data_IF_536982674202
#
_entry.id   IF_536982674202
#
_cell.length_a   1.000
_cell.length_b   1.000
_cell.length_c   1.000
_cell.angle_alpha   90.00
_cell.angle_beta   90.00
_cell.angle_gamma   90.00
#
_symmetry.space_group_name_H-M   'P 1'
#
loop_
_entity.id
_entity.type
_entity.pdbx_description
1 polymer ?
2 polymer ?
3 polymer ?
4 water ?
#
# COMPACT_ATOMS: atom_id res chain seq x y z
N UNK A 1 14.81 -0.04 -19.53
CA UNK A 1 13.86 1.06 -19.68
C UNK A 1 13.09 1.28 -18.38
N UNK A 2 12.76 2.53 -18.12
CA UNK A 2 12.07 2.90 -16.90
C UNK A 2 11.37 4.23 -17.07
N UNK A 3 10.40 4.49 -16.19
CA UNK A 3 9.77 5.80 -16.09
C UNK A 3 9.71 6.17 -14.62
N UNK A 4 9.72 7.47 -14.33
CA UNK A 4 9.73 7.93 -12.96
C UNK A 4 8.89 9.20 -12.83
N UNK A 5 7.97 9.20 -11.89
CA UNK A 5 7.17 10.39 -11.60
C UNK A 5 7.95 11.34 -10.69
N UNK A 6 7.84 12.62 -10.98
CA UNK A 6 8.45 13.64 -10.12
C UNK A 6 7.74 13.68 -8.78
N UNK A 7 8.24 14.50 -7.87
CA UNK A 7 7.68 14.52 -6.52
C UNK A 7 6.27 15.07 -6.52
N UNK A 8 5.37 14.37 -5.84
CA UNK A 8 4.04 14.89 -5.58
C UNK A 8 4.07 15.73 -4.33
N UNK A 9 3.37 15.30 -3.30
CA UNK A 9 3.38 16.00 -2.03
C UNK A 9 2.01 16.54 -1.65
N UNK A 10 2.00 17.54 -0.78
CA UNK A 10 0.77 18.09 -0.25
C UNK A 10 0.36 19.32 -1.06
N UNK A 11 -0.91 19.35 -1.47
CA UNK A 11 -1.48 20.47 -2.22
C UNK A 11 -2.74 20.94 -1.51
N UNK A 12 -2.98 22.24 -1.56
CA UNK A 12 -4.21 22.78 -1.01
C UNK A 12 -5.34 22.65 -2.02
N UNK A 13 -6.57 22.53 -1.57
CA UNK A 13 -7.71 22.60 -2.50
C UNK A 13 -7.63 23.86 -3.34
N UNK A 14 -8.01 23.74 -4.60
CA UNK A 14 -7.98 24.72 -5.68
C UNK A 14 -6.58 24.89 -6.28
N UNK A 15 -5.54 24.29 -5.69
CA UNK A 15 -4.21 24.30 -6.30
C UNK A 15 -4.24 23.53 -7.62
N UNK A 16 -3.17 23.72 -8.39
CA UNK A 16 -2.95 22.94 -9.60
C UNK A 16 -1.87 21.90 -9.35
N UNK A 17 -2.15 20.66 -9.73
CA UNK A 17 -1.15 19.59 -9.68
C UNK A 17 -0.34 19.61 -10.97
N UNK A 18 0.99 19.59 -10.85
CA UNK A 18 1.86 19.40 -12.02
C UNK A 18 2.85 18.29 -11.73
N UNK A 19 2.73 17.17 -12.43
CA UNK A 19 3.69 16.08 -12.29
C UNK A 19 4.45 15.89 -13.59
N UNK A 20 5.70 15.49 -13.46
CA UNK A 20 6.51 15.13 -14.61
C UNK A 20 6.82 13.65 -14.57
N UNK A 21 6.71 13.02 -15.72
CA UNK A 21 7.17 11.65 -15.94
C UNK A 21 8.41 11.71 -16.80
N UNK A 22 9.55 11.24 -16.27
CA UNK A 22 10.77 11.20 -17.05
C UNK A 22 11.04 9.78 -17.51
N UNK A 23 11.32 9.65 -18.80
CA UNK A 23 11.47 8.38 -19.50
C UNK A 23 12.95 8.10 -19.71
N UNK A 24 13.37 6.86 -19.50
CA UNK A 24 14.74 6.44 -19.75
C UNK A 24 14.75 5.13 -20.52
N UNK A 25 15.69 4.99 -21.45
CA UNK A 25 15.95 3.70 -22.06
C UNK A 25 14.95 3.27 -23.10
N UNK A 26 14.04 4.14 -23.53
CA UNK A 26 13.19 3.85 -24.66
C UNK A 26 12.77 5.16 -25.30
N UNK A 27 12.21 5.07 -26.50
CA UNK A 27 11.95 6.25 -27.32
C UNK A 27 10.56 6.79 -27.02
N UNK A 28 10.50 7.99 -26.45
CA UNK A 28 9.21 8.61 -26.14
C UNK A 28 8.42 8.90 -27.40
N UNK A 29 9.10 9.24 -28.49
CA UNK A 29 8.40 9.63 -29.72
C UNK A 29 7.49 8.53 -30.26
N UNK A 30 7.80 7.27 -29.97
CA UNK A 30 7.00 6.15 -30.49
C UNK A 30 6.35 5.34 -29.37
N UNK A 31 6.21 5.91 -28.18
CA UNK A 31 5.58 5.19 -27.10
C UNK A 31 4.61 6.11 -26.37
N UNK A 32 3.39 5.62 -26.21
CA UNK A 32 2.34 6.41 -25.58
C UNK A 32 2.45 6.29 -24.07
N UNK A 33 2.33 7.42 -23.38
CA UNK A 33 2.54 7.44 -21.94
C UNK A 33 1.24 7.84 -21.27
N UNK A 34 0.77 6.98 -20.36
CA UNK A 34 -0.45 7.19 -19.61
C UNK A 34 -0.15 7.73 -18.21
N UNK A 35 -1.16 8.38 -17.65
CA UNK A 35 -1.19 8.71 -16.23
C UNK A 35 -2.37 7.96 -15.63
N UNK A 36 -2.12 7.28 -14.51
CA UNK A 36 -3.09 6.44 -13.82
C UNK A 36 -3.00 6.82 -12.36
N UNK A 37 -4.14 6.94 -11.69
CA UNK A 37 -4.07 7.24 -10.26
C UNK A 37 -4.83 6.20 -9.44
N UNK A 38 -4.50 6.16 -8.15
CA UNK A 38 -5.08 5.16 -7.25
C UNK A 38 -5.28 5.81 -5.89
N UNK A 39 -6.52 6.07 -5.51
CA UNK A 39 -6.77 6.65 -4.20
C UNK A 39 -6.43 5.62 -3.13
N UNK A 40 -6.07 6.06 -1.92
CA UNK A 40 -5.65 5.12 -0.88
C UNK A 40 -6.67 4.02 -0.67
N UNK A 41 -6.21 2.78 -0.80
CA UNK A 41 -7.05 1.61 -0.63
C UNK A 41 -8.04 1.34 -1.75
N UNK A 42 -7.99 2.08 -2.85
CA UNK A 42 -8.98 1.95 -3.92
C UNK A 42 -8.31 1.41 -5.20
N UNK A 43 -9.02 1.52 -6.31
CA UNK A 43 -8.61 0.87 -7.54
C UNK A 43 -7.88 1.81 -8.49
N UNK A 44 -7.38 1.23 -9.58
CA UNK A 44 -6.66 1.97 -10.61
C UNK A 44 -7.63 2.75 -11.49
N UNK A 45 -7.29 4.00 -11.79
CA UNK A 45 -8.15 4.88 -12.58
C UNK A 45 -7.28 5.56 -13.64
N UNK A 46 -7.53 5.23 -14.91
CA UNK A 46 -6.81 5.84 -16.01
C UNK A 46 -7.24 7.30 -16.17
N UNK A 47 -6.27 8.20 -16.22
CA UNK A 47 -6.57 9.63 -16.39
C UNK A 47 -6.57 10.02 -17.86
N UNK A 48 -5.56 9.57 -18.58
CA UNK A 48 -5.42 9.91 -19.99
C UNK A 48 -4.05 9.48 -20.47
N UNK A 49 -3.77 9.75 -21.74
CA UNK A 49 -2.41 9.48 -22.22
C UNK A 49 -2.07 10.42 -23.36
N UNK A 50 -0.76 10.57 -23.60
CA UNK A 50 -0.28 11.21 -24.82
C UNK A 50 0.07 10.10 -25.80
N UNK A 51 -0.56 10.16 -26.96
CA UNK A 51 -0.38 9.16 -28.01
C UNK A 51 1.01 9.26 -28.62
N UNK A 52 1.36 8.27 -29.44
CA UNK A 52 2.64 8.31 -30.15
C UNK A 52 2.72 9.49 -31.09
N UNK A 53 1.58 10.13 -31.41
CA UNK A 53 1.51 11.30 -32.25
C UNK A 53 1.82 12.60 -31.51
N UNK A 54 1.89 12.57 -30.20
CA UNK A 54 2.05 13.80 -29.44
C UNK A 54 0.75 14.44 -29.03
N UNK A 55 -0.40 13.89 -29.44
CA UNK A 55 -1.69 14.42 -29.04
C UNK A 55 -2.29 13.59 -27.92
N UNK A 56 -3.09 14.24 -27.08
CA UNK A 56 -3.52 13.57 -25.86
C UNK A 56 -5.03 13.33 -25.82
N UNK A 57 -5.40 12.29 -25.07
CA UNK A 57 -6.79 11.89 -24.88
C UNK A 57 -7.00 11.55 -23.41
N UNK A 58 -8.24 11.74 -22.95
CA UNK A 58 -8.52 11.77 -21.52
C UNK A 58 -9.77 10.98 -21.21
N UNK A 59 -9.82 10.43 -19.99
CA UNK A 59 -11.08 9.96 -19.44
C UNK A 59 -12.08 11.11 -19.38
N UNK A 60 -13.37 10.82 -19.63
CA UNK A 60 -14.35 11.89 -19.70
C UNK A 60 -14.41 12.71 -18.41
N UNK A 61 -14.18 12.06 -17.26
CA UNK A 61 -14.20 12.78 -15.98
C UNK A 61 -13.03 13.74 -15.84
N UNK A 62 -11.93 13.50 -16.57
CA UNK A 62 -10.69 14.25 -16.40
C UNK A 62 -10.51 15.36 -17.43
N UNK A 63 -11.29 15.35 -18.50
CA UNK A 63 -11.00 16.18 -19.68
C UNK A 63 -10.95 17.66 -19.35
N UNK A 64 -11.88 18.16 -18.54
CA UNK A 64 -11.98 19.60 -18.36
C UNK A 64 -10.82 20.16 -17.55
N UNK A 65 -10.23 19.36 -16.65
CA UNK A 65 -9.21 19.85 -15.74
C UNK A 65 -7.80 19.39 -16.06
N UNK A 66 -7.63 18.46 -16.99
CA UNK A 66 -6.37 17.75 -17.16
C UNK A 66 -5.73 18.10 -18.51
N UNK A 67 -4.41 18.25 -18.48
CA UNK A 67 -3.61 18.45 -19.67
C UNK A 67 -2.41 17.51 -19.59
N UNK A 68 -2.20 16.72 -20.63
CA UNK A 68 -1.04 15.85 -20.70
C UNK A 68 -0.24 16.28 -21.92
N UNK A 69 1.04 16.56 -21.71
CA UNK A 69 1.89 17.09 -22.77
C UNK A 69 3.20 16.31 -22.76
N UNK A 70 3.82 16.19 -23.92
CA UNK A 70 5.12 15.52 -23.96
C UNK A 70 6.15 16.46 -24.56
N UNK A 71 7.39 16.24 -24.18
CA UNK A 71 8.53 16.99 -24.70
C UNK A 71 9.52 15.90 -25.10
N UNK A 72 9.58 15.58 -26.40
CA UNK A 72 10.40 14.44 -26.82
C UNK A 72 11.87 14.72 -26.60
N UNK A 73 12.31 15.96 -26.76
CA UNK A 73 13.71 16.28 -26.54
C UNK A 73 14.13 16.11 -25.10
N UNK A 74 13.25 16.42 -24.16
CA UNK A 74 13.58 16.28 -22.75
C UNK A 74 13.20 14.92 -22.20
N UNK A 75 12.58 14.06 -23.00
CA UNK A 75 12.14 12.75 -22.55
C UNK A 75 11.15 12.87 -21.38
N UNK A 76 10.26 13.86 -21.44
CA UNK A 76 9.31 14.05 -20.35
C UNK A 76 7.88 14.04 -20.88
N UNK A 77 6.98 13.66 -19.98
CA UNK A 77 5.53 13.77 -20.17
C UNK A 77 4.99 14.44 -18.93
N UNK A 78 4.19 15.49 -19.10
CA UNK A 78 3.74 16.30 -17.97
C UNK A 78 2.25 16.13 -17.79
N UNK A 79 1.82 15.98 -16.54
CA UNK A 79 0.42 15.95 -16.17
C UNK A 79 0.11 17.21 -15.38
N UNK A 80 -0.82 18.00 -15.90
CA UNK A 80 -1.33 19.15 -15.16
C UNK A 80 -2.81 18.91 -14.89
N UNK A 81 -3.19 19.03 -13.61
CA UNK A 81 -4.59 18.90 -13.23
C UNK A 81 -4.97 20.09 -12.37
N UNK A 82 -5.94 20.87 -12.83
CA UNK A 82 -6.36 22.06 -12.12
C UNK A 82 -7.48 21.75 -11.14
N UNK A 83 -7.79 22.74 -10.28
CA UNK A 83 -8.98 22.71 -9.42
C UNK A 83 -9.01 21.49 -8.52
N UNK A 84 -7.90 21.24 -7.83
CA UNK A 84 -7.80 20.04 -7.00
C UNK A 84 -8.79 20.06 -5.85
N UNK A 85 -9.32 18.88 -5.51
CA UNK A 85 -10.07 18.68 -4.28
C UNK A 85 -9.58 17.42 -3.59
N UNK A 86 -10.05 17.22 -2.36
CA UNK A 86 -9.71 16.01 -1.62
C UNK A 86 -9.92 14.75 -2.45
N UNK A 87 -10.89 14.75 -3.37
CA UNK A 87 -11.14 13.57 -4.20
C UNK A 87 -9.95 13.23 -5.10
N UNK A 88 -9.03 14.16 -5.32
CA UNK A 88 -7.86 13.92 -6.15
C UNK A 88 -6.67 13.37 -5.37
N UNK A 89 -6.81 13.17 -4.06
CA UNK A 89 -5.77 12.52 -3.28
C UNK A 89 -5.56 11.10 -3.78
N UNK A 90 -4.32 10.76 -4.16
CA UNK A 90 -4.08 9.44 -4.74
C UNK A 90 -2.58 9.26 -4.96
N UNK A 91 -2.18 8.02 -5.19
CA UNK A 91 -0.91 7.77 -5.84
C UNK A 91 -1.07 7.93 -7.35
N UNK A 92 -0.19 8.72 -7.96
CA UNK A 92 -0.18 8.94 -9.40
C UNK A 92 0.97 8.19 -10.04
N UNK A 93 0.66 7.39 -11.05
CA UNK A 93 1.61 6.59 -11.81
C UNK A 93 1.68 7.12 -13.22
N UNK A 94 2.87 7.16 -13.80
CA UNK A 94 2.96 7.22 -15.24
C UNK A 94 3.39 5.85 -15.75
N UNK A 95 3.01 5.54 -16.98
CA UNK A 95 3.21 4.19 -17.48
C UNK A 95 3.12 4.16 -18.99
N UNK A 96 3.92 3.27 -19.60
CA UNK A 96 3.66 2.84 -20.98
C UNK A 96 2.85 1.56 -20.85
N UNK A 97 1.53 1.67 -21.03
CA UNK A 97 0.64 0.56 -20.70
C UNK A 97 0.54 -0.35 -21.91
N UNK A 98 1.00 -1.60 -21.74
CA UNK A 98 0.96 -2.58 -22.81
C UNK A 98 -0.22 -3.51 -22.68
N UNK A 99 -1.34 -3.15 -23.27
CA UNK A 99 -2.54 -3.97 -23.17
C UNK A 99 -2.60 -5.00 -24.29
N UNK A 100 -2.26 -4.57 -25.51
CA UNK A 100 -2.21 -5.49 -26.62
C UNK A 100 -0.89 -5.48 -27.36
N UNK A 101 0.17 -5.00 -26.68
CA UNK A 101 1.50 -4.89 -27.25
C UNK A 101 2.52 -5.41 -26.24
N UNK A 102 3.72 -5.75 -26.75
CA UNK A 102 4.73 -6.36 -25.89
C UNK A 102 5.30 -5.40 -24.87
N UNK A 103 5.44 -4.11 -25.21
CA UNK A 103 6.14 -3.20 -24.32
C UNK A 103 5.20 -2.68 -23.23
N UNK A 104 5.63 -2.81 -21.97
CA UNK A 104 4.87 -2.35 -20.81
C UNK A 104 5.86 -1.94 -19.73
N UNK A 105 5.71 -0.72 -19.21
CA UNK A 105 6.60 -0.18 -18.17
C UNK A 105 5.78 0.72 -17.26
N UNK A 106 5.91 0.56 -15.94
CA UNK A 106 5.20 1.39 -14.98
C UNK A 106 6.18 2.04 -14.00
N UNK A 107 5.90 3.30 -13.63
CA UNK A 107 6.68 3.96 -12.62
C UNK A 107 6.28 3.52 -11.21
N UNK A 108 7.10 3.93 -10.23
CA UNK A 108 6.83 3.52 -8.85
C UNK A 108 5.68 4.24 -8.19
N UNK A 109 5.21 5.34 -8.77
CA UNK A 109 4.13 6.14 -8.23
C UNK A 109 4.65 7.25 -7.33
N UNK A 110 3.85 8.31 -7.22
CA UNK A 110 4.16 9.37 -6.27
C UNK A 110 2.86 9.76 -5.58
N UNK A 111 2.94 10.03 -4.28
CA UNK A 111 1.75 10.32 -3.50
C UNK A 111 1.40 11.80 -3.57
N UNK A 112 0.16 12.07 -3.94
CA UNK A 112 -0.41 13.41 -3.99
C UNK A 112 -1.50 13.45 -2.93
N UNK A 113 -1.38 14.39 -1.99
CA UNK A 113 -2.39 14.60 -0.96
C UNK A 113 -2.95 15.99 -1.15
N UNK A 114 -4.27 16.09 -1.23
CA UNK A 114 -4.94 17.37 -1.34
C UNK A 114 -5.73 17.58 -0.05
N UNK A 115 -5.33 18.59 0.73
CA UNK A 115 -5.95 18.80 2.03
C UNK A 115 -5.67 20.22 2.47
N UNK A 116 -6.59 20.77 3.26
CA UNK A 116 -6.33 22.04 3.92
C UNK A 116 -5.48 21.89 5.18
N UNK A 117 -5.23 20.67 5.63
CA UNK A 117 -4.49 20.46 6.87
C UNK A 117 -3.01 20.76 6.64
N UNK A 118 -2.32 21.07 7.74
CA UNK A 118 -0.96 21.58 7.66
C UNK A 118 0.05 20.46 7.82
N UNK A 119 1.16 20.61 7.11
CA UNK A 119 2.31 19.73 7.32
C UNK A 119 2.71 19.72 8.77
N UNK A 120 2.89 18.50 9.31
CA UNK A 120 3.23 18.31 10.72
C UNK A 120 4.32 17.26 10.81
N UNK A 121 5.42 17.60 11.53
CA UNK A 121 6.49 16.62 11.71
C UNK A 121 6.09 15.59 12.76
N UNK A 122 6.60 14.37 12.66
CA UNK A 122 6.21 13.32 13.61
C UNK A 122 6.91 13.45 14.95
N UNK A 123 6.25 12.93 15.98
CA UNK A 123 6.89 12.63 17.26
C UNK A 123 7.27 11.16 17.23
N UNK A 124 8.52 10.86 17.60
CA UNK A 124 9.05 9.50 17.51
C UNK A 124 9.36 8.99 18.90
N UNK A 125 8.75 7.85 19.26
CA UNK A 125 9.01 7.28 20.56
C UNK A 125 9.55 5.87 20.44
N UNK A 126 10.45 5.48 21.32
CA UNK A 126 10.91 4.09 21.36
C UNK A 126 9.88 3.15 21.96
N UNK A 127 9.86 1.92 21.44
CA UNK A 127 9.02 0.85 21.98
C UNK A 127 9.99 -0.20 22.51
N UNK A 128 10.22 -0.19 23.81
CA UNK A 128 11.07 -1.17 24.46
C UNK A 128 10.22 -2.19 25.19
N UNK A 129 10.77 -3.38 25.45
CA UNK A 129 9.99 -4.40 26.17
C UNK A 129 9.62 -3.95 27.58
N UNK A 130 8.67 -4.66 28.17
CA UNK A 130 8.17 -4.32 29.50
C UNK A 130 9.32 -4.28 30.50
N UNK A 131 9.23 -3.36 31.46
CA UNK A 131 10.29 -3.12 32.44
C UNK A 131 10.71 -4.41 33.12
N UNK A 132 12.01 -4.73 33.03
CA UNK A 132 12.57 -5.92 33.64
C UNK A 132 12.39 -7.20 32.86
N UNK A 133 11.49 -7.22 31.87
CA UNK A 133 11.12 -8.45 31.17
C UNK A 133 12.34 -9.19 30.63
N UNK A 134 12.36 -10.50 30.84
CA UNK A 134 13.36 -11.40 30.27
C UNK A 134 12.68 -12.69 29.82
N UNK A 135 11.58 -12.55 29.08
CA UNK A 135 10.73 -13.67 28.69
C UNK A 135 10.78 -13.86 27.18
N UNK A 136 11.44 -14.92 26.74
CA UNK A 136 11.44 -15.30 25.34
C UNK A 136 12.82 -15.66 24.85
N UNK A 137 12.86 -16.35 23.71
CA UNK A 137 14.13 -16.62 23.03
C UNK A 137 14.58 -15.43 22.20
N UNK A 138 13.64 -14.59 21.77
CA UNK A 138 13.96 -13.40 21.00
C UNK A 138 13.33 -12.18 21.68
N UNK A 139 13.78 -11.00 21.27
CA UNK A 139 13.26 -9.75 21.78
C UNK A 139 12.85 -8.89 20.60
N UNK A 140 11.66 -8.30 20.69
CA UNK A 140 11.19 -7.37 19.67
C UNK A 140 11.20 -5.96 20.23
N UNK A 141 11.81 -5.04 19.48
CA UNK A 141 11.85 -3.62 19.80
C UNK A 141 11.03 -2.88 18.76
N UNK A 142 10.71 -1.63 19.07
CA UNK A 142 9.86 -0.90 18.16
C UNK A 142 10.18 0.57 18.13
N UNK A 143 9.56 1.21 17.15
CA UNK A 143 9.67 2.63 16.91
C UNK A 143 8.28 3.13 16.58
N UNK A 144 7.75 4.06 17.38
CA UNK A 144 6.42 4.62 17.14
C UNK A 144 6.56 6.01 16.51
N UNK A 145 5.93 6.21 15.35
CA UNK A 145 6.04 7.46 14.59
C UNK A 145 4.66 8.11 14.59
N UNK A 146 4.44 9.08 15.48
CA UNK A 146 3.10 9.56 15.79
C UNK A 146 2.86 11.00 15.32
N UNK A 147 1.72 11.22 14.69
CA UNK A 147 1.19 12.55 14.45
C UNK A 147 1.88 13.32 13.34
N UNK A 148 2.09 12.71 12.18
CA UNK A 148 2.69 13.44 11.07
C UNK A 148 1.69 13.59 9.93
N UNK A 149 2.02 14.51 9.01
CA UNK A 149 1.18 14.78 7.85
C UNK A 149 2.00 15.62 6.87
N UNK A 150 1.98 15.32 5.58
CA UNK A 150 1.35 14.16 4.93
C UNK A 150 2.23 12.93 5.01
N UNK A 151 1.76 11.84 4.42
CA UNK A 151 2.60 10.71 4.10
C UNK A 151 3.59 11.12 3.02
N UNK A 152 4.74 10.45 2.92
CA UNK A 152 5.21 9.33 3.74
C UNK A 152 6.27 9.70 4.76
N UNK A 153 6.67 8.73 5.56
CA UNK A 153 7.94 8.78 6.26
C UNK A 153 8.78 7.62 5.77
N UNK A 154 10.09 7.72 5.98
CA UNK A 154 10.99 6.59 5.80
C UNK A 154 11.52 6.18 7.16
N UNK A 155 11.69 4.88 7.36
CA UNK A 155 12.16 4.36 8.65
C UNK A 155 13.20 3.29 8.39
N UNK A 156 14.38 3.46 8.95
CA UNK A 156 15.39 2.42 8.91
C UNK A 156 15.85 2.12 10.33
N UNK A 157 16.58 1.02 10.45
CA UNK A 157 17.15 0.59 11.72
C UNK A 157 18.66 0.52 11.57
N UNK A 158 19.37 1.18 12.47
CA UNK A 158 20.83 1.24 12.44
C UNK A 158 21.33 1.73 11.08
N UNK A 159 20.67 2.75 10.55
CA UNK A 159 21.01 3.38 9.27
C UNK A 159 20.90 2.42 8.10
N UNK A 160 20.17 1.32 8.26
CA UNK A 160 19.99 0.34 7.22
C UNK A 160 20.80 -0.93 7.41
N UNK A 161 21.78 -0.91 8.31
CA UNK A 161 22.57 -2.10 8.59
C UNK A 161 21.84 -3.09 9.49
N UNK A 162 20.61 -2.80 9.89
CA UNK A 162 19.71 -3.76 10.52
C UNK A 162 18.47 -3.83 9.63
N UNK A 163 18.40 -4.86 8.78
CA UNK A 163 17.29 -4.98 7.86
C UNK A 163 16.52 -6.29 7.98
N UNK A 164 17.10 -7.32 8.60
CA UNK A 164 16.38 -8.57 8.79
C UNK A 164 15.44 -8.49 9.99
N UNK A 165 14.30 -9.17 9.88
CA UNK A 165 13.38 -9.24 10.99
C UNK A 165 12.62 -7.97 11.28
N UNK A 166 12.41 -7.12 10.27
CA UNK A 166 11.74 -5.84 10.41
C UNK A 166 10.32 -5.94 9.86
N UNK A 167 9.35 -5.42 10.59
CA UNK A 167 7.99 -5.22 10.10
C UNK A 167 7.65 -3.75 10.26
N UNK A 168 7.38 -3.08 9.16
CA UNK A 168 6.87 -1.72 9.23
C UNK A 168 5.41 -1.74 8.82
N UNK A 169 4.55 -1.33 9.72
CA UNK A 169 3.12 -1.40 9.52
C UNK A 169 2.63 -0.21 8.72
N UNK A 170 1.56 -0.39 7.94
CA UNK A 170 0.97 0.74 7.21
C UNK A 170 0.48 1.80 8.18
N UNK A 171 0.68 3.06 7.78
CA UNK A 171 0.24 4.16 8.60
C UNK A 171 -1.28 4.19 8.68
N UNK A 172 -1.78 4.70 9.80
CA UNK A 172 -3.21 4.88 10.01
C UNK A 172 -3.48 6.38 10.06
N UNK A 173 -4.47 6.84 9.31
CA UNK A 173 -4.88 8.24 9.27
C UNK A 173 -6.03 8.47 10.24
N UNK A 174 -5.90 9.51 11.07
CA UNK A 174 -6.99 9.93 11.94
C UNK A 174 -6.85 11.41 12.21
N UNK A 175 -7.92 12.17 11.95
CA UNK A 175 -7.95 13.61 12.23
C UNK A 175 -6.78 14.33 11.57
N UNK A 176 -6.53 14.01 10.30
CA UNK A 176 -5.49 14.64 9.49
C UNK A 176 -4.08 14.40 10.02
N UNK A 177 -3.88 13.35 10.81
CA UNK A 177 -2.55 12.97 11.26
C UNK A 177 -2.35 11.48 11.06
N UNK A 178 -1.12 11.09 10.74
CA UNK A 178 -0.79 9.69 10.55
C UNK A 178 0.02 9.18 11.73
N UNK A 179 -0.14 7.88 12.00
CA UNK A 179 0.71 7.20 12.97
C UNK A 179 1.15 5.88 12.37
N UNK A 180 2.43 5.57 12.55
CA UNK A 180 3.01 4.35 12.02
C UNK A 180 3.86 3.71 13.10
N UNK A 181 4.00 2.39 13.07
CA UNK A 181 4.97 1.74 13.93
C UNK A 181 5.82 0.77 13.12
N UNK A 182 7.02 0.55 13.59
CA UNK A 182 7.90 -0.45 13.00
C UNK A 182 8.50 -1.25 14.14
N UNK A 183 8.68 -2.54 13.93
CA UNK A 183 9.30 -3.41 14.92
C UNK A 183 10.50 -4.10 14.29
N UNK A 184 11.42 -4.49 15.15
CA UNK A 184 12.55 -5.32 14.74
C UNK A 184 12.76 -6.39 15.80
N UNK A 185 12.96 -7.62 15.34
CA UNK A 185 13.10 -8.76 16.24
C UNK A 185 14.51 -9.30 16.14
N UNK A 186 15.15 -9.49 17.29
CA UNK A 186 16.52 -9.99 17.37
C UNK A 186 16.58 -11.04 18.48
N UNK A 187 17.71 -11.73 18.58
CA UNK A 187 17.85 -12.75 19.61
C UNK A 187 18.05 -12.11 20.98
N UNK A 188 17.74 -12.87 22.03
CA UNK A 188 17.86 -12.37 23.39
C UNK A 188 19.28 -11.89 23.70
N UNK A 189 20.29 -12.53 23.11
CA UNK A 189 21.68 -12.15 23.36
C UNK A 189 22.14 -10.97 22.52
N UNK A 190 21.32 -10.50 21.59
CA UNK A 190 21.69 -9.38 20.72
C UNK A 190 21.51 -8.05 21.43
N UNK A 191 20.34 -7.83 22.03
CA UNK A 191 19.94 -6.59 22.64
C UNK A 191 19.66 -6.81 24.12
N UNK A 192 20.07 -5.89 25.01
CA UNK A 192 20.64 -4.56 24.74
C UNK A 192 22.15 -4.51 24.60
N UNK A 193 22.85 -5.65 24.51
CA UNK A 193 24.28 -5.61 24.29
C UNK A 193 24.63 -4.79 23.06
N UNK A 194 23.96 -5.06 21.94
CA UNK A 194 24.17 -4.30 20.71
C UNK A 194 23.24 -3.10 20.67
N UNK A 195 23.75 -2.01 20.10
CA UNK A 195 23.02 -0.77 19.97
C UNK A 195 22.00 -0.88 18.85
N UNK A 196 20.76 -0.49 19.12
CA UNK A 196 19.71 -0.50 18.11
C UNK A 196 19.01 0.86 18.11
N UNK A 197 18.94 1.48 16.93
CA UNK A 197 18.44 2.83 16.75
C UNK A 197 17.47 2.83 15.56
N UNK A 198 16.35 3.53 15.69
CA UNK A 198 15.51 3.74 14.51
C UNK A 198 15.76 5.13 13.95
N UNK A 199 15.74 5.21 12.63
CA UNK A 199 16.03 6.43 11.90
C UNK A 199 14.78 6.76 11.12
N UNK A 200 14.12 7.86 11.49
CA UNK A 200 12.88 8.28 10.86
C UNK A 200 13.16 9.56 10.11
N UNK A 201 12.64 9.66 8.89
CA UNK A 201 12.74 10.90 8.13
C UNK A 201 11.34 11.25 7.64
N UNK A 202 11.01 12.55 7.64
CA UNK A 202 9.73 13.04 7.11
C UNK A 202 10.05 14.09 6.05
N UNK A 203 10.11 13.69 4.78
CA UNK A 203 10.54 14.63 3.73
C UNK A 203 9.74 15.91 3.68
N UNK A 204 8.42 15.83 3.90
CA UNK A 204 7.58 17.01 3.75
C UNK A 204 7.95 18.11 4.74
N UNK A 205 8.45 17.75 5.92
CA UNK A 205 8.88 18.76 6.89
C UNK A 205 10.40 18.90 6.99
N UNK A 206 11.15 18.18 6.15
CA UNK A 206 12.62 18.19 6.17
C UNK A 206 13.15 17.89 7.56
N UNK A 207 12.48 16.97 8.26
CA UNK A 207 12.90 16.57 9.59
C UNK A 207 13.39 15.13 9.59
N UNK A 208 14.24 14.83 10.56
CA UNK A 208 14.66 13.47 10.85
C UNK A 208 14.74 13.32 12.36
N UNK A 209 14.50 12.10 12.82
CA UNK A 209 14.69 11.75 14.22
C UNK A 209 15.46 10.45 14.28
N UNK A 210 16.50 10.40 15.11
CA UNK A 210 17.17 9.16 15.47
C UNK A 210 16.84 8.87 16.92
N UNK A 211 16.38 7.64 17.17
CA UNK A 211 15.99 7.24 18.51
C UNK A 211 16.65 5.91 18.83
N UNK A 212 17.61 5.92 19.74
CA UNK A 212 18.18 4.66 20.20
C UNK A 212 17.23 4.03 21.22
N UNK A 213 17.04 2.72 21.10
CA UNK A 213 16.11 1.99 21.96
C UNK A 213 16.89 1.48 23.17
N UNK A 214 16.52 1.96 24.36
CA UNK A 214 17.19 1.65 25.62
C UNK A 214 16.27 0.84 26.51
N UNK A 215 16.82 -0.03 27.38
CA UNK A 215 16.00 -0.72 28.37
C UNK A 215 15.32 0.27 29.31
N UNK A 216 14.11 -0.07 29.75
CA UNK A 216 13.32 0.83 30.59
C UNK A 216 13.91 0.96 32.01
N UNK B 2 -15.84 2.95 -22.00
CA UNK B 2 -16.45 1.66 -21.71
C UNK B 2 -16.43 1.37 -20.22
N UNK B 3 -17.34 0.51 -19.78
CA UNK B 3 -17.33 -0.01 -18.43
C UNK B 3 -16.62 -1.35 -18.41
N UNK B 4 -15.87 -1.60 -17.35
CA UNK B 4 -15.21 -2.88 -17.14
C UNK B 4 -15.68 -3.41 -15.79
N UNK B 5 -16.46 -4.49 -15.81
CA UNK B 5 -17.06 -5.05 -14.61
C UNK B 5 -16.33 -6.34 -14.27
N UNK B 6 -15.63 -6.34 -13.15
CA UNK B 6 -14.85 -7.48 -12.69
C UNK B 6 -15.63 -8.20 -11.59
N UNK B 7 -15.69 -9.53 -11.68
CA UNK B 7 -16.35 -10.32 -10.64
C UNK B 7 -15.51 -11.57 -10.37
N UNK B 8 -15.39 -11.97 -9.10
CA UNK B 8 -15.92 -11.31 -7.90
C UNK B 8 -15.01 -10.14 -7.52
N UNK B 9 -15.41 -9.29 -6.57
CA UNK B 9 -14.54 -8.23 -6.10
C UNK B 9 -13.56 -8.72 -5.04
N UNK B 10 -13.85 -9.86 -4.41
CA UNK B 10 -12.88 -10.45 -3.49
C UNK B 10 -13.14 -11.95 -3.42
N UNK B 11 -12.09 -12.70 -3.10
CA UNK B 11 -12.29 -14.12 -2.88
C UNK B 11 -11.17 -14.64 -1.99
N UNK B 12 -11.52 -15.57 -1.11
CA UNK B 12 -10.56 -16.26 -0.27
C UNK B 12 -10.43 -17.67 -0.82
N UNK B 13 -9.19 -18.11 -1.03
CA UNK B 13 -8.92 -19.40 -1.67
C UNK B 13 -7.81 -20.11 -0.92
N UNK B 14 -7.85 -21.43 -0.93
CA UNK B 14 -6.82 -22.20 -0.25
C UNK B 14 -5.66 -22.45 -1.19
N UNK B 15 -4.45 -22.58 -0.63
CA UNK B 15 -3.30 -22.95 -1.44
C UNK B 15 -3.63 -24.18 -2.28
N UNK B 16 -3.29 -24.14 -3.57
CA UNK B 16 -3.54 -25.24 -4.46
C UNK B 16 -4.86 -25.17 -5.21
N UNK B 17 -5.80 -24.34 -4.72
CA UNK B 17 -7.07 -24.16 -5.41
C UNK B 17 -6.87 -23.47 -6.76
N UNK B 18 -7.93 -23.48 -7.53
CA UNK B 18 -8.01 -22.72 -8.78
C UNK B 18 -8.91 -21.52 -8.59
N UNK B 19 -8.43 -20.33 -8.98
CA UNK B 19 -9.17 -19.08 -8.88
C UNK B 19 -9.59 -18.66 -10.28
N UNK B 20 -10.83 -18.21 -10.42
CA UNK B 20 -11.38 -17.73 -11.68
C UNK B 20 -11.90 -16.32 -11.48
N UNK B 21 -11.43 -15.38 -12.29
CA UNK B 21 -11.84 -13.98 -12.24
C UNK B 21 -12.40 -13.60 -13.60
N UNK B 22 -13.58 -12.98 -13.60
CA UNK B 22 -14.25 -12.62 -14.84
C UNK B 22 -14.22 -11.11 -15.04
N UNK B 23 -14.03 -10.70 -16.28
CA UNK B 23 -14.04 -9.30 -16.67
C UNK B 23 -15.01 -9.13 -17.83
N UNK B 24 -16.00 -8.24 -17.68
CA UNK B 24 -16.97 -7.97 -18.73
C UNK B 24 -16.89 -6.51 -19.14
N UNK B 25 -16.54 -6.26 -20.41
CA UNK B 25 -16.52 -4.92 -20.97
C UNK B 25 -17.89 -4.58 -21.54
N UNK B 26 -18.28 -3.30 -21.41
CA UNK B 26 -19.58 -2.89 -21.93
C UNK B 26 -19.60 -2.75 -23.45
N UNK B 27 -18.45 -2.61 -24.08
CA UNK B 27 -18.31 -2.65 -25.53
C UNK B 27 -17.05 -3.43 -25.82
N UNK B 28 -16.87 -3.82 -27.09
CA UNK B 28 -15.71 -4.66 -27.41
C UNK B 28 -14.42 -3.88 -27.29
N UNK B 29 -13.38 -4.56 -26.77
CA UNK B 29 -12.07 -3.97 -26.79
C UNK B 29 -11.52 -3.99 -28.21
N UNK B 30 -10.50 -3.17 -28.41
CA UNK B 30 -9.84 -3.04 -29.70
C UNK B 30 -9.39 -4.40 -30.23
N UNK B 31 -9.71 -4.66 -31.49
CA UNK B 31 -9.37 -5.91 -32.18
C UNK B 31 -9.88 -7.15 -31.45
N UNK B 32 -10.81 -6.98 -30.51
CA UNK B 32 -11.41 -8.03 -29.68
C UNK B 32 -10.43 -8.65 -28.70
N UNK B 33 -9.13 -8.28 -28.71
CA UNK B 33 -8.20 -8.91 -27.77
C UNK B 33 -7.29 -7.93 -27.05
N UNK B 34 -7.56 -6.63 -27.10
CA UNK B 34 -6.78 -5.68 -26.30
C UNK B 34 -7.30 -5.73 -24.87
N UNK B 35 -6.86 -6.75 -24.16
CA UNK B 35 -7.27 -6.97 -22.77
C UNK B 35 -6.07 -7.57 -22.05
N UNK B 36 -5.70 -6.96 -20.92
CA UNK B 36 -4.55 -7.41 -20.14
C UNK B 36 -4.95 -7.61 -18.68
N UNK B 37 -4.14 -8.39 -17.95
CA UNK B 37 -4.35 -8.64 -16.53
C UNK B 37 -3.14 -8.17 -15.74
N UNK B 38 -3.38 -7.43 -14.66
CA UNK B 38 -2.33 -6.92 -13.79
C UNK B 38 -2.51 -7.46 -12.38
N UNK B 39 -1.38 -7.65 -11.69
CA UNK B 39 -1.36 -8.09 -10.30
C UNK B 39 -0.70 -7.00 -9.47
N UNK B 40 -1.37 -6.58 -8.39
CA UNK B 40 -0.82 -5.48 -7.59
C UNK B 40 -0.78 -5.86 -6.13
N UNK B 41 0.39 -5.73 -5.54
CA UNK B 41 0.55 -5.88 -4.10
C UNK B 41 0.71 -4.50 -3.45
N UNK B 42 0.33 -4.35 -2.18
CA UNK B 42 0.27 -3.00 -1.59
C UNK B 42 1.61 -2.27 -1.67
N UNK B 43 1.56 -0.99 -2.02
CA UNK B 43 2.75 -0.17 -2.10
C UNK B 43 3.57 -0.33 -3.35
N UNK B 44 3.14 -1.18 -4.29
CA UNK B 44 3.86 -1.44 -5.52
C UNK B 44 3.02 -0.99 -6.70
N UNK B 45 3.65 -0.69 -7.83
CA UNK B 45 2.89 -0.53 -9.05
C UNK B 45 2.34 -1.88 -9.50
N UNK B 46 1.27 -1.87 -10.28
CA UNK B 46 0.74 -3.14 -10.80
C UNK B 46 1.73 -3.80 -11.75
N UNK B 47 1.79 -5.12 -11.65
CA UNK B 47 2.68 -5.94 -12.47
C UNK B 47 1.85 -6.63 -13.54
N UNK B 48 2.21 -6.44 -14.81
CA UNK B 48 1.48 -7.12 -15.88
C UNK B 48 1.72 -8.63 -15.84
N UNK B 49 0.65 -9.41 -15.89
CA UNK B 49 0.74 -10.86 -15.96
C UNK B 49 0.47 -11.41 -17.34
N UNK B 50 -0.56 -10.88 -17.99
CA UNK B 50 -1.07 -11.36 -19.26
C UNK B 50 -1.44 -10.15 -20.11
N UNK B 51 -1.18 -10.22 -21.41
CA UNK B 51 -1.66 -9.20 -22.33
C UNK B 51 -2.20 -9.89 -23.57
N UNK B 52 -2.90 -9.13 -24.42
CA UNK B 52 -3.54 -9.68 -25.61
C UNK B 52 -4.33 -10.94 -25.27
N UNK B 53 -5.09 -10.85 -24.17
CA UNK B 53 -6.01 -11.88 -23.65
C UNK B 53 -5.28 -13.06 -22.99
N UNK B 54 -4.28 -13.61 -23.66
CA UNK B 54 -3.73 -14.89 -23.22
C UNK B 54 -2.21 -14.97 -23.26
N UNK B 55 -1.50 -13.93 -23.65
CA UNK B 55 -0.05 -13.99 -23.75
C UNK B 55 0.57 -13.72 -22.39
N UNK B 56 1.39 -14.66 -21.92
CA UNK B 56 2.05 -14.53 -20.62
C UNK B 56 3.18 -13.52 -20.72
N UNK B 57 3.28 -12.62 -19.74
CA UNK B 57 4.45 -11.76 -19.71
C UNK B 57 5.69 -12.55 -19.28
N UNK B 58 6.85 -11.96 -19.52
CA UNK B 58 8.12 -12.64 -19.27
C UNK B 58 8.25 -13.02 -17.81
N UNK B 59 8.63 -14.28 -17.56
CA UNK B 59 8.83 -14.76 -16.22
C UNK B 59 7.57 -15.03 -15.42
N UNK B 60 6.39 -14.80 -15.98
CA UNK B 60 5.16 -15.06 -15.24
C UNK B 60 4.93 -16.56 -15.14
N UNK B 61 4.65 -17.09 -13.95
CA UNK B 61 4.44 -18.55 -13.81
C UNK B 61 3.33 -19.06 -14.70
N UNK B 62 3.48 -20.31 -15.16
CA UNK B 62 2.51 -20.89 -16.08
C UNK B 62 1.17 -21.20 -15.43
N UNK B 63 1.04 -21.11 -14.10
CA UNK B 63 -0.27 -21.32 -13.49
C UNK B 63 -1.26 -20.20 -13.81
N UNK B 64 -0.79 -19.09 -14.36
CA UNK B 64 -1.66 -17.99 -14.80
C UNK B 64 -2.01 -18.19 -16.26
N UNK B 65 -3.31 -18.18 -16.57
CA UNK B 65 -3.76 -18.27 -17.95
C UNK B 65 -4.93 -17.32 -18.16
N UNK B 66 -5.04 -16.79 -19.37
CA UNK B 66 -6.10 -15.88 -19.71
C UNK B 66 -6.86 -16.37 -20.93
N UNK B 67 -8.15 -16.06 -20.96
CA UNK B 67 -8.99 -16.48 -22.08
C UNK B 67 -10.07 -15.44 -22.30
N UNK B 68 -10.77 -15.57 -23.43
CA UNK B 68 -11.89 -14.71 -23.74
C UNK B 68 -11.71 -13.97 -25.05
N UNK B 69 -12.70 -13.12 -25.34
CA UNK B 69 -12.72 -12.35 -26.58
C UNK B 69 -13.80 -11.28 -26.50
N UNK B 70 -13.54 -10.14 -27.14
CA UNK B 70 -14.57 -9.14 -27.38
C UNK B 70 -14.96 -8.34 -26.16
N UNK B 71 -15.91 -8.89 -25.39
CA UNK B 71 -16.40 -8.27 -24.16
C UNK B 71 -16.28 -9.15 -22.93
N UNK B 72 -15.95 -10.43 -23.08
CA UNK B 72 -15.92 -11.36 -21.94
C UNK B 72 -14.55 -12.02 -21.84
N UNK B 73 -13.95 -11.96 -20.65
CA UNK B 73 -12.59 -12.42 -20.43
C UNK B 73 -12.48 -13.07 -19.08
N UNK B 74 -11.50 -13.97 -18.97
CA UNK B 74 -11.32 -14.68 -17.71
C UNK B 74 -9.84 -14.85 -17.41
N UNK B 75 -9.48 -14.58 -16.17
CA UNK B 75 -8.17 -14.91 -15.63
C UNK B 75 -8.31 -16.13 -14.75
N UNK B 76 -7.46 -17.13 -14.97
CA UNK B 76 -7.47 -18.34 -14.16
C UNK B 76 -6.10 -18.53 -13.52
N UNK B 77 -6.09 -18.77 -12.21
CA UNK B 77 -4.87 -19.10 -11.49
C UNK B 77 -5.01 -20.55 -11.04
N UNK B 78 -4.23 -21.47 -11.65
CA UNK B 78 -4.36 -22.91 -11.39
C UNK B 78 -3.30 -23.37 -10.39
N UNK B 79 -3.69 -23.55 -9.13
CA UNK B 79 -2.71 -23.92 -8.14
C UNK B 79 -2.19 -22.70 -7.39
N UNK B 80 -3.12 -21.97 -6.78
CA UNK B 80 -2.81 -20.70 -6.14
C UNK B 80 -1.78 -20.87 -5.03
N UNK B 81 -0.87 -19.90 -4.91
CA UNK B 81 0.16 -19.92 -3.90
C UNK B 81 0.09 -18.67 -3.05
N UNK B 82 0.75 -18.69 -1.89
CA UNK B 82 0.76 -17.51 -1.04
C UNK B 82 1.33 -16.29 -1.76
N UNK B 83 2.26 -16.51 -2.69
CA UNK B 83 2.83 -15.42 -3.47
C UNK B 83 1.82 -14.75 -4.38
N UNK B 84 0.64 -15.34 -4.56
CA UNK B 84 -0.40 -14.84 -5.44
C UNK B 84 -1.42 -13.96 -4.71
N UNK B 85 -1.34 -13.86 -3.39
CA UNK B 85 -2.22 -12.97 -2.64
C UNK B 85 -1.96 -11.53 -3.08
N UNK B 86 -2.99 -10.92 -3.67
CA UNK B 86 -2.85 -9.62 -4.33
C UNK B 86 -4.20 -9.15 -4.85
N UNK B 87 -4.25 -7.97 -5.45
CA UNK B 87 -5.45 -7.50 -6.14
C UNK B 87 -5.16 -7.58 -7.63
N UNK B 88 -6.12 -8.11 -8.38
CA UNK B 88 -5.98 -8.31 -9.82
C UNK B 88 -6.93 -7.37 -10.56
N UNK B 89 -6.45 -6.79 -11.65
CA UNK B 89 -7.21 -5.83 -12.45
C UNK B 89 -7.20 -6.27 -13.90
N UNK B 90 -8.35 -6.26 -14.55
CA UNK B 90 -8.29 -6.29 -16.00
C UNK B 90 -8.13 -4.88 -16.53
N UNK B 91 -7.60 -4.79 -17.74
CA UNK B 91 -7.34 -3.49 -18.34
C UNK B 91 -7.64 -3.61 -19.82
N UNK B 92 -8.57 -2.80 -20.31
CA UNK B 92 -8.93 -2.89 -21.72
C UNK B 92 -8.70 -1.60 -22.48
N UNK B 93 -8.62 -1.68 -23.81
CA UNK B 93 -8.42 -0.53 -24.67
C UNK B 93 -9.56 -0.46 -25.67
N UNK B 94 -10.08 0.74 -25.87
CA UNK B 94 -11.15 0.98 -26.84
C UNK B 94 -10.81 2.24 -27.63
N UNK B 95 -11.01 2.21 -28.94
CA UNK B 95 -10.60 3.34 -29.76
C UNK B 95 -11.74 4.29 -30.08
N UNK B 96 -12.99 3.87 -29.87
CA UNK B 96 -14.13 4.67 -30.30
C UNK B 96 -15.14 4.85 -29.17
N UNK B 97 -15.76 6.03 -29.07
CA UNK B 97 -15.59 7.20 -29.96
C UNK B 97 -14.24 7.91 -29.78
N UNK B 98 -13.60 7.75 -28.62
CA UNK B 98 -12.29 8.34 -28.33
C UNK B 98 -11.41 7.27 -27.72
N UNK B 99 -10.12 7.28 -28.07
CA UNK B 99 -9.16 6.36 -27.48
C UNK B 99 -9.20 6.43 -25.97
N UNK B 100 -9.34 5.28 -25.33
CA UNK B 100 -9.23 5.29 -23.87
C UNK B 100 -8.90 3.91 -23.35
N UNK B 101 -8.27 3.89 -22.19
CA UNK B 101 -8.00 2.67 -21.43
C UNK B 101 -8.91 2.68 -20.21
N UNK B 102 -9.42 1.50 -19.84
CA UNK B 102 -10.31 1.37 -18.70
C UNK B 102 -9.88 0.16 -17.88
N UNK B 103 -9.75 0.34 -16.56
CA UNK B 103 -9.48 -0.78 -15.66
C UNK B 103 -10.77 -1.28 -15.04
N UNK B 104 -10.82 -2.60 -14.82
CA UNK B 104 -11.84 -3.17 -13.96
C UNK B 104 -11.66 -2.72 -12.53
N UNK B 105 -12.68 -2.97 -11.71
CA UNK B 105 -12.65 -2.52 -10.33
C UNK B 105 -11.72 -3.27 -9.40
N UNK B 106 -11.16 -4.39 -9.84
CA UNK B 106 -10.22 -5.13 -9.02
C UNK B 106 -10.87 -6.33 -8.35
N UNK B 107 -10.05 -7.37 -8.11
CA UNK B 107 -10.44 -8.55 -7.33
C UNK B 107 -9.36 -8.79 -6.30
N UNK B 108 -9.70 -8.67 -5.02
CA UNK B 108 -8.73 -8.92 -3.96
C UNK B 108 -8.73 -10.42 -3.64
N UNK B 109 -7.57 -11.05 -3.80
CA UNK B 109 -7.44 -12.49 -3.58
C UNK B 109 -6.69 -12.72 -2.29
N UNK B 110 -7.35 -13.28 -1.30
CA UNK B 110 -6.71 -13.67 -0.06
C UNK B 110 -6.43 -15.17 -0.15
N UNK B 111 -5.20 -15.56 0.15
CA UNK B 111 -4.79 -16.96 0.04
C UNK B 111 -4.71 -17.57 1.44
N UNK B 112 -5.37 -18.71 1.61
CA UNK B 112 -5.41 -19.39 2.91
C UNK B 112 -4.26 -20.40 2.99
N UNK B 113 -3.25 -20.08 3.78
CA UNK B 113 -2.17 -21.00 4.06
C UNK B 113 -2.47 -21.81 5.30
N UNK B 114 -1.41 -22.38 5.88
CA UNK B 114 -1.56 -23.17 7.10
C UNK B 114 -1.96 -22.27 8.27
N UNK B 115 -2.95 -22.66 9.06
CA UNK B 115 -3.32 -21.84 10.21
C UNK B 115 -2.22 -21.80 11.25
N UNK B 116 -1.99 -20.61 11.80
CA UNK B 116 -0.96 -20.34 12.80
C UNK B 116 -1.53 -19.34 13.79
N UNK B 117 -1.41 -19.64 15.10
CA UNK B 117 -1.90 -18.72 16.11
C UNK B 117 -0.89 -17.60 16.36
N UNK B 118 -1.36 -16.38 16.64
CA UNK B 118 -0.44 -15.26 16.85
C UNK B 118 0.35 -15.38 18.14
N UNK B 119 1.55 -14.80 18.13
CA UNK B 119 2.19 -14.42 19.37
C UNK B 119 2.00 -12.92 19.58
N UNK B 120 1.92 -12.53 20.85
CA UNK B 120 1.43 -11.21 21.20
C UNK B 120 2.50 -10.51 22.04
N UNK B 121 2.78 -9.24 21.70
CA UNK B 121 3.69 -8.40 22.46
C UNK B 121 2.97 -7.09 22.80
N UNK B 122 3.28 -6.53 23.96
CA UNK B 122 2.72 -5.23 24.32
C UNK B 122 3.85 -4.28 24.69
N UNK B 123 3.65 -3.00 24.38
CA UNK B 123 4.69 -1.98 24.55
C UNK B 123 4.14 -0.82 25.36
N UNK B 124 4.56 -0.67 26.61
CA UNK B 124 4.13 0.49 27.38
C UNK B 124 4.61 1.77 26.73
N UNK B 125 3.95 2.88 26.99
CA UNK B 125 4.37 4.15 26.38
C UNK B 125 5.77 4.54 26.82
N UNK B 126 6.51 5.15 25.90
CA UNK B 126 7.79 5.72 26.27
C UNK B 126 7.58 6.81 27.32
N UNK B 127 8.56 6.94 28.22
CA UNK B 127 8.41 7.85 29.34
C UNK B 127 8.19 9.30 28.89
N UNK B 128 8.70 9.69 27.72
CA UNK B 128 8.54 11.08 27.32
C UNK B 128 7.21 11.37 26.62
N UNK B 129 6.38 10.34 26.37
CA UNK B 129 5.05 10.60 25.80
C UNK B 129 4.16 11.35 26.78
N UNK B 130 4.20 11.00 28.06
CA UNK B 130 3.12 11.42 28.95
C UNK B 130 3.08 12.94 29.09
N UNK B 131 4.24 13.61 28.99
CA UNK B 131 4.24 15.07 29.11
C UNK B 131 3.49 15.76 27.97
N UNK B 132 3.30 15.08 26.84
CA UNK B 132 2.57 15.68 25.73
C UNK B 132 1.06 15.74 25.97
N UNK B 133 0.57 15.12 27.03
CA UNK B 133 -0.85 15.10 27.31
C UNK B 133 -1.58 13.87 26.81
N UNK B 134 -0.92 13.06 26.00
CA UNK B 134 -1.53 11.89 25.39
C UNK B 134 -0.49 10.77 25.40
N UNK B 135 -0.95 9.52 25.56
CA UNK B 135 -0.06 8.36 25.49
C UNK B 135 -0.65 7.34 24.52
N UNK B 136 0.25 6.63 23.85
CA UNK B 136 -0.12 5.59 22.90
C UNK B 136 0.53 4.30 23.38
N UNK B 137 -0.29 3.27 23.57
CA UNK B 137 0.18 1.94 23.94
C UNK B 137 0.06 1.07 22.70
N UNK B 138 1.06 0.23 22.45
CA UNK B 138 1.13 -0.53 21.21
C UNK B 138 1.09 -2.02 21.54
N UNK B 139 0.25 -2.74 20.81
CA UNK B 139 0.17 -4.19 20.88
C UNK B 139 0.43 -4.75 19.48
N UNK B 140 1.23 -5.80 19.41
CA UNK B 140 1.59 -6.40 18.13
C UNK B 140 1.19 -7.87 18.15
N UNK B 141 0.50 -8.31 17.11
CA UNK B 141 0.19 -9.73 16.92
C UNK B 141 1.01 -10.21 15.74
N UNK B 142 1.90 -11.18 15.97
CA UNK B 142 2.88 -11.58 14.97
C UNK B 142 2.53 -12.92 14.33
N UNK B 143 2.76 -13.00 13.03
CA UNK B 143 2.78 -14.23 12.22
C UNK B 143 1.57 -15.12 12.49
N UNK B 144 0.41 -14.69 11.97
CA UNK B 144 -0.80 -15.45 12.23
C UNK B 144 -1.63 -15.61 10.97
N UNK B 145 -2.49 -16.63 10.99
CA UNK B 145 -3.53 -16.81 10.01
C UNK B 145 -4.51 -17.83 10.57
N UNK B 146 -5.83 -17.61 10.46
CA UNK B 146 -6.55 -16.51 9.81
C UNK B 146 -6.66 -15.28 10.69
N UNK B 147 -7.53 -14.37 10.29
CA UNK B 147 -7.61 -13.05 10.89
C UNK B 147 -7.94 -13.13 12.37
N UNK B 148 -7.55 -12.08 13.09
CA UNK B 148 -7.75 -11.96 14.52
C UNK B 148 -8.55 -10.69 14.80
N UNK B 149 -9.13 -10.65 16.00
CA UNK B 149 -9.65 -9.41 16.56
C UNK B 149 -8.82 -9.03 17.77
N UNK B 150 -8.69 -7.74 18.00
CA UNK B 150 -7.96 -7.22 19.16
C UNK B 150 -8.94 -6.55 20.09
N UNK B 151 -8.86 -6.90 21.37
CA UNK B 151 -9.61 -6.25 22.42
C UNK B 151 -8.62 -5.66 23.40
N UNK B 152 -8.88 -4.43 23.84
CA UNK B 152 -8.09 -3.80 24.89
C UNK B 152 -8.88 -3.79 26.19
N UNK B 153 -8.18 -4.05 27.29
CA UNK B 153 -8.80 -3.96 28.60
C UNK B 153 -7.94 -3.09 29.49
N UNK B 154 -8.58 -2.20 30.24
CA UNK B 154 -7.89 -1.31 31.15
C UNK B 154 -8.47 -1.56 32.53
N UNK B 155 -7.63 -2.00 33.45
CA UNK B 155 -8.05 -2.41 34.80
C UNK B 155 -9.21 -3.41 34.73
N UNK B 156 -9.14 -4.31 33.74
CA UNK B 156 -10.10 -5.38 33.62
C UNK B 156 -11.36 -5.04 32.84
N UNK B 157 -11.48 -3.80 32.36
CA UNK B 157 -12.65 -3.33 31.66
C UNK B 157 -12.32 -3.09 30.19
N UNK B 158 -13.15 -3.63 29.30
CA UNK B 158 -12.88 -3.51 27.88
C UNK B 158 -12.99 -2.06 27.43
N UNK B 159 -12.05 -1.64 26.59
CA UNK B 159 -12.03 -0.30 25.98
C UNK B 159 -12.68 -0.32 24.61
N UNK B 160 -13.39 0.76 24.27
CA UNK B 160 -14.00 0.85 22.95
C UNK B 160 -13.53 2.06 22.14
N UNK B 161 -12.92 3.05 22.77
CA UNK B 161 -12.51 4.26 22.06
C UNK B 161 -10.99 4.37 22.06
N UNK B 162 -10.48 5.12 21.08
CA UNK B 162 -9.05 5.38 20.99
C UNK B 162 -8.21 4.27 20.42
N UNK B 163 -8.78 3.35 19.66
CA UNK B 163 -8.05 2.17 19.18
C UNK B 163 -7.95 2.25 17.65
N UNK B 164 -6.72 2.08 17.14
CA UNK B 164 -6.46 1.96 15.72
C UNK B 164 -5.66 0.69 15.45
N UNK B 165 -6.01 0.01 14.36
CA UNK B 165 -5.34 -1.22 13.97
C UNK B 165 -4.75 -1.07 12.57
N UNK B 166 -3.61 -1.71 12.36
CA UNK B 166 -2.94 -1.71 11.06
C UNK B 166 -2.41 -3.11 10.78
N UNK B 167 -2.83 -3.70 9.66
CA UNK B 167 -2.48 -5.08 9.31
C UNK B 167 -1.56 -5.07 8.09
N UNK B 168 -0.50 -5.87 8.15
CA UNK B 168 0.45 -5.97 7.04
C UNK B 168 -0.17 -6.76 5.89
N UNK B 169 0.42 -6.70 4.70
CA UNK B 169 0.05 -7.64 3.64
C UNK B 169 0.37 -9.06 4.04
N UNK B 170 -0.25 -10.00 3.33
CA UNK B 170 0.05 -11.40 3.58
C UNK B 170 1.50 -11.70 3.20
N UNK B 171 2.16 -12.49 4.03
CA UNK B 171 3.50 -12.96 3.72
C UNK B 171 3.48 -13.74 2.42
N UNK B 172 4.39 -13.41 1.50
CA UNK B 172 4.40 -14.06 0.20
C UNK B 172 4.82 -15.52 0.27
N UNK B 173 5.43 -15.95 1.38
CA UNK B 173 5.86 -17.33 1.54
C UNK B 173 4.89 -18.20 2.32
N UNK B 174 4.27 -17.68 3.39
CA UNK B 174 3.42 -18.53 4.22
C UNK B 174 2.02 -17.97 4.49
N UNK B 175 1.66 -16.86 3.86
CA UNK B 175 0.31 -16.28 3.88
C UNK B 175 0.00 -15.58 5.21
N UNK B 176 0.94 -15.50 6.15
CA UNK B 176 0.60 -14.98 7.48
C UNK B 176 0.57 -13.46 7.51
N UNK B 177 -0.16 -12.95 8.50
CA UNK B 177 -0.29 -11.53 8.74
C UNK B 177 0.53 -11.12 9.96
N UNK B 178 0.78 -9.82 10.07
CA UNK B 178 1.16 -9.19 11.32
C UNK B 178 0.24 -8.00 11.56
N UNK B 179 -0.04 -7.71 12.83
CA UNK B 179 -0.97 -6.65 13.18
C UNK B 179 -0.41 -5.77 14.29
N UNK B 180 -0.62 -4.46 14.14
CA UNK B 180 -0.31 -3.49 15.18
C UNK B 180 -1.61 -2.84 15.65
N UNK B 181 -1.82 -2.83 16.96
CA UNK B 181 -2.99 -2.17 17.53
C UNK B 181 -2.47 -1.10 18.47
N UNK B 182 -3.03 0.10 18.39
CA UNK B 182 -2.65 1.18 19.28
C UNK B 182 -3.85 1.59 20.10
N UNK B 183 -3.63 1.80 21.39
CA UNK B 183 -4.60 2.41 22.28
C UNK B 183 -4.07 3.77 22.70
N UNK B 184 -4.86 4.81 22.49
CA UNK B 184 -4.45 6.17 22.79
C UNK B 184 -5.36 6.72 23.88
N UNK B 185 -4.75 7.26 24.94
CA UNK B 185 -5.46 7.80 26.09
C UNK B 185 -4.86 9.14 26.45
N UNK B 186 -5.63 9.97 27.16
CA UNK B 186 -4.99 11.14 27.74
C UNK B 186 -4.00 10.72 28.81
N UNK B 187 -3.02 11.59 29.07
CA UNK B 187 -2.06 11.31 30.11
C UNK B 187 -2.74 11.12 31.46
N UNK B 188 -3.80 11.91 31.71
CA UNK B 188 -4.55 11.76 32.96
C UNK B 188 -5.21 10.40 33.06
N UNK B 189 -5.82 9.94 31.97
CA UNK B 189 -6.42 8.61 31.96
C UNK B 189 -5.36 7.53 32.21
N UNK B 190 -4.24 7.62 31.50
CA UNK B 190 -3.19 6.61 31.64
C UNK B 190 -2.69 6.53 33.08
N UNK B 191 -2.41 7.68 33.68
CA UNK B 191 -1.87 7.71 35.04
C UNK B 191 -2.93 7.43 36.09
N UNK B 192 -4.18 7.18 35.69
CA UNK B 192 -5.24 6.87 36.64
C UNK B 192 -5.62 5.40 36.64
N UNK B 193 -5.01 4.58 35.79
CA UNK B 193 -5.29 3.15 35.72
C UNK B 193 -3.98 2.39 35.82
N UNK B 194 -4.04 1.11 36.20
CA UNK B 194 -2.83 0.34 36.47
C UNK B 194 -2.55 -0.74 35.44
N UNK B 195 -3.53 -1.60 35.15
CA UNK B 195 -3.29 -2.78 34.31
C UNK B 195 -3.74 -2.51 32.89
N UNK B 196 -2.84 -2.75 31.94
CA UNK B 196 -3.12 -2.54 30.53
C UNK B 196 -2.97 -3.88 29.82
N UNK B 197 -4.00 -4.23 29.06
CA UNK B 197 -4.13 -5.59 28.55
C UNK B 197 -4.51 -5.56 27.09
N UNK B 198 -3.80 -6.32 26.27
CA UNK B 198 -4.16 -6.52 24.88
C UNK B 198 -4.55 -7.97 24.71
N UNK B 199 -5.75 -8.25 24.18
CA UNK B 199 -6.28 -9.59 24.01
C UNK B 199 -6.49 -9.82 22.53
N UNK B 200 -5.81 -10.84 21.98
CA UNK B 200 -5.88 -11.14 20.55
C UNK B 200 -6.62 -12.45 20.38
N UNK B 201 -7.75 -12.41 19.67
CA UNK B 201 -8.64 -13.55 19.57
C UNK B 201 -8.65 -14.07 18.13
N UNK B 202 -8.43 -15.36 18.00
CA UNK B 202 -8.45 -16.03 16.70
C UNK B 202 -9.44 -17.18 16.80
N UNK B 203 -10.63 -17.01 16.22
CA UNK B 203 -11.68 -18.00 16.35
C UNK B 203 -12.10 -18.14 17.81
N UNK B 204 -11.75 -19.26 18.42
CA UNK B 204 -12.11 -19.50 19.82
C UNK B 204 -10.88 -19.63 20.71
N UNK B 205 -9.75 -19.11 20.27
CA UNK B 205 -8.54 -18.98 21.09
C UNK B 205 -8.28 -17.50 21.34
N UNK B 206 -7.94 -17.15 22.58
CA UNK B 206 -7.50 -15.80 22.88
C UNK B 206 -6.12 -15.85 23.51
N UNK B 207 -5.25 -14.94 23.07
CA UNK B 207 -3.90 -14.81 23.60
C UNK B 207 -3.80 -13.41 24.18
N UNK B 208 -3.37 -13.31 25.44
CA UNK B 208 -3.43 -12.08 26.20
C UNK B 208 -2.05 -11.73 26.72
N UNK B 209 -1.67 -10.46 26.59
CA UNK B 209 -0.45 -9.94 27.20
C UNK B 209 -0.80 -8.65 27.91
N UNK B 210 -0.31 -8.50 29.14
CA UNK B 210 -0.60 -7.34 29.97
C UNK B 210 0.68 -6.75 30.51
N UNK B 211 0.58 -5.52 31.01
CA UNK B 211 1.61 -4.91 31.83
C UNK B 211 0.94 -3.97 32.82
N UNK B 212 1.63 -3.69 33.92
CA UNK B 212 1.18 -2.73 34.91
C UNK B 212 1.97 -1.44 34.78
N UNK B 213 1.29 -0.31 34.72
CA UNK B 213 1.96 0.97 34.79
C UNK B 213 2.77 1.05 36.07
N UNK B 214 4.03 1.48 35.96
CA UNK B 214 4.89 1.60 37.13
C UNK B 214 5.37 0.27 37.66
N UNK C 1 -1.79 0.03 -27.14
CA UNK C 1 -2.50 1.29 -27.14
C UNK C 1 -1.59 2.46 -27.50
N UNK C 2 -1.68 2.91 -28.74
CA UNK C 2 -0.81 3.97 -29.23
C UNK C 2 -1.53 5.28 -29.45
N UNK C 3 -2.87 5.25 -29.39
CA UNK C 3 -3.65 6.44 -29.63
C UNK C 3 -3.61 6.92 -31.06
N UNK C 4 -3.39 6.03 -32.02
CA UNK C 4 -3.35 6.37 -33.44
C UNK C 4 -4.03 5.32 -34.30
N UNK C 5 -4.74 4.37 -33.72
CA UNK C 5 -5.20 3.24 -34.48
C UNK C 5 -6.39 3.65 -35.35
N UNK C 6 -6.51 3.00 -36.51
CA UNK C 6 -7.59 3.32 -37.46
C UNK C 6 -8.99 2.89 -36.94
N UNK C 7 -9.09 2.52 -35.67
CA UNK C 7 -10.37 2.30 -34.98
C UNK C 7 -11.18 1.15 -35.61
#
# INVERSE_FOLDING_TARGET
QSVEESEGGLFKPTDTLTLTCTVSGFSLSSNAISWVRQAPGKGLEWIGFVAVTGYSYYASWAKSRSTITRNTGLNTVTLKMTSLTAADTATYFCARIGIGIDFNIWGPGTLVTVSSAKTTAPSVYPLAPVCGDTTGSSVTLGCLVKGYFPEPVTLTWNSGSLSSGVHTFPAVLQSDLYTLSSSVTVTSSTWPSQSITCNVAHPASSTKVDKKIEPRGSHHHHHH
AIDMTQTPSSKSVAVGDTVTINCQASETVYKNNYLAWYQQKPGQPPKRLIYSVSTLDSGVPSRFSGSGSGTQFTLTISGVQCDDAATYYCAGYRTTPIYHIRFGGGTEVVVEGDPVAPTVLIFPPAADQVATGTVTIVCVANKYFPDVTVTWEVDGTTQTTGIENSKTPQNSADCTYNLSSTLTLTSTQYNSHKEYTCKVTQGTTSVVQSFNRGDC
QDGNEEM
#
